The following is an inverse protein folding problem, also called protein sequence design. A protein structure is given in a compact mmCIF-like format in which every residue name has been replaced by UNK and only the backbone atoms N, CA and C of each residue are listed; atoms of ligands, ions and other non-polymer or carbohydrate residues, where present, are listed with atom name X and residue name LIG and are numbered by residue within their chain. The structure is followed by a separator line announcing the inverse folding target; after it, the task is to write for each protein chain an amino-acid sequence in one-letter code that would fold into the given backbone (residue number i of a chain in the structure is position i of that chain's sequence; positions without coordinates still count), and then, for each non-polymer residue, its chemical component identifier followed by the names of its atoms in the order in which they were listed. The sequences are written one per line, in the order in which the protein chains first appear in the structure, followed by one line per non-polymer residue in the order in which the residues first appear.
data_IF_563070366480
#
_entry.id   IF_563070366480
#
_cell.length_a   1.000
_cell.length_b   1.000
_cell.length_c   1.000
_cell.angle_alpha   90.00
_cell.angle_beta   90.00
_cell.angle_gamma   90.00
#
_symmetry.space_group_name_H-M   'P 1'
#
loop_
_entity.id
_entity.type
_entity.pdbx_description
1 polymer ?
#
# COMPACT_ATOMS: atom_id res chain seq x y z
N UNK A 1 11.60 16.59 3.73
CA UNK A 1 10.51 15.71 2.79
C UNK A 1 9.80 15.39 3.52
N UNK A 2 8.55 15.23 2.94
CA UNK A 2 7.40 14.48 3.86
C UNK A 2 7.45 12.75 3.58
N UNK A 3 6.90 12.02 4.37
CA UNK A 3 6.54 10.75 4.67
C UNK A 3 5.44 10.25 5.00
N UNK A 4 4.68 8.80 4.93
CA UNK A 4 3.75 8.36 4.64
C UNK A 4 3.79 6.79 4.90
N UNK A 5 3.20 5.90 5.33
CA UNK A 5 2.96 4.87 4.92
C UNK A 5 1.89 4.26 4.87
N UNK A 6 1.32 3.49 4.28
CA UNK A 6 -0.06 2.63 3.63
C UNK A 6 0.31 1.24 4.11
N UNK A 7 -0.69 0.67 5.19
CA UNK A 7 -0.43 -0.31 5.65
C UNK A 7 -1.71 -1.56 4.90
N UNK A 8 -1.21 -2.72 4.31
CA UNK A 8 -2.27 -3.46 4.35
C UNK A 8 -2.13 -4.70 4.41
N UNK A 9 -3.44 -5.33 4.49
CA UNK A 9 -3.63 -6.51 5.23
C UNK A 9 -4.19 -6.98 4.66
N UNK A 10 -4.83 -8.39 4.14
CA UNK A 10 -5.54 -9.45 3.27
C UNK A 10 -6.92 -8.86 3.42
N UNK A 11 -7.81 -8.67 2.31
CA UNK A 11 -8.91 -8.60 2.09
C UNK A 11 -9.09 -6.56 2.23
N UNK A 12 -7.51 -5.96 1.94
CA UNK A 12 -7.87 -4.74 1.52
C UNK A 12 -8.97 -3.85 0.57
N UNK A 13 -9.64 -2.83 0.45
CA UNK A 13 -9.54 -2.41 -0.83
C UNK A 13 -8.46 -1.67 -1.91
N UNK A 14 -8.55 -2.39 -3.12
CA UNK A 14 -7.52 -1.88 -3.64
C UNK A 14 -7.52 -0.48 -4.34
N UNK A 15 -8.34 0.72 -4.41
CA UNK A 15 -9.32 1.44 -4.60
C UNK A 15 -8.13 2.42 -3.66
N UNK A 16 -9.34 2.41 -2.82
CA UNK A 16 -9.04 3.22 -1.69
C UNK A 16 -7.45 3.38 -1.17
N UNK A 17 -6.77 2.22 -1.15
CA UNK A 17 -5.33 1.95 -0.92
C UNK A 17 -4.22 2.50 -1.93
N UNK A 18 -4.23 2.10 -3.63
CA UNK A 18 -3.23 2.25 -4.43
C UNK A 18 -3.62 3.64 -4.71
N UNK A 19 -4.94 4.74 -5.18
CA UNK A 19 -4.93 5.90 -5.36
C UNK A 19 -4.45 6.61 -4.12
N UNK A 20 -4.99 6.71 -3.35
CA UNK A 20 -3.81 7.25 -1.99
C UNK A 20 -2.52 6.66 -2.27
N UNK A 21 -1.87 6.17 -2.53
CA UNK A 21 -0.28 5.77 -2.94
C UNK A 21 -0.23 6.69 -3.75
N UNK A 22 -0.56 6.71 -5.63
CA UNK A 22 -0.58 6.73 -6.41
C UNK A 22 -0.47 8.97 -6.08
N UNK A 23 -1.44 9.20 -5.20
CA UNK A 23 -1.48 10.25 -5.21
C UNK A 23 -0.26 11.37 -4.23
N UNK A 24 -0.11 10.30 -3.28
CA UNK A 24 0.92 10.69 -2.19
C UNK A 24 2.12 10.89 -2.76
N UNK A 25 2.62 9.73 -3.94
CA UNK A 25 3.76 9.38 -4.70
C UNK A 25 4.09 10.94 -6.06
N UNK A 26 2.44 10.93 -6.30
CA UNK A 26 3.06 12.04 -7.22
C UNK A 26 3.07 13.57 -6.67
N UNK A 27 2.47 13.50 -5.54
CA UNK A 27 2.47 14.92 -4.39
C UNK A 27 4.46 14.68 -4.38
N UNK A 28 5.17 14.03 -4.36
CA UNK A 28 6.73 14.07 -3.66
C UNK A 28 6.56 13.76 -2.59
N UNK A 29 5.39 13.18 -1.98
CA UNK A 29 5.56 12.03 -0.40
C UNK A 29 6.10 10.84 -0.72
N UNK A 30 7.40 10.52 -0.13
CA UNK A 30 7.85 9.16 0.47
C UNK A 30 6.60 8.53 0.96
N UNK A 31 6.61 7.31 0.04
CA UNK A 31 4.94 6.85 0.49
C UNK A 31 5.43 5.60 0.49
N UNK A 32 5.50 4.66 1.22
CA UNK A 32 5.74 2.95 1.55
C UNK A 32 5.06 2.24 1.54
N UNK A 33 4.32 1.52 0.49
CA UNK A 33 3.45 0.25 0.92
C UNK A 33 3.81 -0.59 2.41
N UNK A 34 3.76 -0.70 3.26
CA UNK A 34 3.96 -1.96 4.12
C UNK A 34 2.70 -2.97 4.49
N UNK A 35 2.88 -4.18 4.69
CA UNK A 35 2.24 -5.46 4.44
C UNK A 35 2.36 -5.88 6.29
N UNK A 36 1.25 -6.54 6.76
CA UNK A 36 1.23 -7.04 8.49
C UNK A 36 1.98 -8.37 8.53
N UNK A 37 1.42 -9.02 7.55
CA UNK A 37 1.66 -10.79 7.46
C UNK A 37 3.40 -11.37 6.26
N UNK A 38 3.37 -10.76 5.26
CA UNK A 38 4.22 -10.88 4.27
C UNK A 38 3.95 -9.49 3.05
N UNK A 39 5.06 -10.12 2.44
CA UNK A 39 5.29 -9.32 1.27
C UNK A 39 4.62 -8.81 0.30
N UNK A 40 3.61 -10.01 -0.15
CA UNK A 40 2.29 -10.15 -0.98
C UNK A 40 1.14 -9.96 -0.13
N UNK A 41 0.18 -9.07 -0.72
CA UNK A 41 -1.12 -8.75 0.06
C UNK A 41 -1.73 -9.34 -0.94
N UNK A 42 -3.38 -9.69 -0.57
CA UNK A 42 -4.21 -9.38 -1.87
C UNK A 42 -5.62 -9.37 -1.36
N UNK A 43 -6.00 -8.18 -2.09
CA UNK A 43 -7.12 -6.69 -1.94
C UNK A 43 -8.41 -7.88 -1.82
N UNK A 44 -9.57 -7.50 -1.46
CA UNK A 44 -10.86 -7.41 -1.91
C UNK A 44 -11.73 -8.17 -2.61
N UNK A 45 -10.82 -7.78 -4.13
CA UNK A 45 -10.99 -8.56 -5.49
C UNK A 45 -10.36 -9.09 -5.80
N UNK A 46 -8.89 -9.90 -4.79
CA UNK A 46 -8.46 -10.76 -5.38
C UNK A 46 -7.12 -10.41 -5.99
N UNK A 47 -7.20 -8.82 -6.64
CA UNK A 47 -5.97 -8.58 -7.05
C UNK A 47 -4.97 -9.10 -5.76
N UNK A 48 -3.53 -9.30 -6.08
CA UNK A 48 -2.33 -9.41 -5.94
C UNK A 48 -1.21 -8.49 -5.20
N UNK A 49 -1.17 -7.90 -4.84
CA UNK A 49 -0.12 -6.68 -4.26
C UNK A 49 0.76 -6.71 -3.79
N UNK A 50 2.21 -6.10 -4.35
CA UNK A 50 3.75 -6.62 -3.34
C UNK A 50 4.29 -5.15 -2.73
N UNK A 51 4.42 -5.74 -1.58
CA UNK A 51 4.59 -4.03 -0.36
C UNK A 51 6.23 -4.01 -0.77
N UNK A 52 6.11 -3.00 -0.46
CA UNK A 52 7.95 -2.30 -0.52
C UNK A 52 9.00 -2.49 0.94
N UNK A 53 7.81 -2.49 2.31
CA UNK A 53 8.36 -3.26 3.61
C UNK A 53 7.44 -4.31 3.84
N UNK A 54 7.56 -5.25 5.28
CA UNK A 54 6.84 -6.19 5.87
C UNK A 54 7.18 -5.44 7.57
N UNK A 55 5.94 -5.12 8.50
CA UNK A 55 5.67 -5.15 9.83
C UNK A 55 6.74 -5.49 10.33
#
# INVERSE_FOLDING_TARGET
MKKAVVILADGFEEIEALSVVDVLRRGGVVCDMCSIAGRNVTGSHGIKVTSDTVF
#
